data_IF_303607173243
#
_entry.id   IF_303607173243
#
_cell.length_a   1.000
_cell.length_b   1.000
_cell.length_c   1.000
_cell.angle_alpha   90.00
_cell.angle_beta   90.00
_cell.angle_gamma   90.00
#
_symmetry.space_group_name_H-M   'P 1'
#
loop_
_entity.id
_entity.type
_entity.pdbx_description
1 polymer ?
#
# COMPACT_ATOMS: atom_id res chain seq x y z
N UNK A 1 -9.09 -1.00 -18.88
CA UNK A 1 -9.58 -0.04 -19.80
C UNK A 1 -8.37 1.23 -18.89
N UNK A 2 -8.24 2.24 -20.20
CA UNK A 2 -7.07 3.40 -19.97
C UNK A 2 -7.37 4.94 -19.46
N UNK A 3 -7.82 4.76 -18.13
CA UNK A 3 -8.17 5.97 -17.59
C UNK A 3 -7.31 7.21 -16.92
N UNK A 4 -7.26 7.96 -16.30
CA UNK A 4 -6.53 8.87 -15.46
C UNK A 4 -6.74 9.38 -14.31
N UNK A 5 -5.50 9.46 -13.56
CA UNK A 5 -5.26 9.93 -12.45
C UNK A 5 -5.66 11.30 -12.05
N UNK A 6 -6.00 12.10 -13.27
CA UNK A 6 -7.21 13.25 -13.59
C UNK A 6 -8.57 13.20 -13.17
N UNK A 7 -9.43 12.53 -13.22
CA UNK A 7 -10.42 11.57 -12.35
C UNK A 7 -10.65 11.36 -11.46
N UNK A 8 -9.26 11.11 -10.63
CA UNK A 8 -9.45 11.04 -9.30
C UNK A 8 -9.43 12.11 -8.44
N UNK A 9 -8.00 12.79 -8.85
CA UNK A 9 -7.51 14.26 -7.56
C UNK A 9 -8.23 15.18 -8.32
N UNK A 10 -8.66 15.29 -9.83
CA UNK A 10 -9.47 17.00 -10.33
C UNK A 10 -8.10 17.69 -10.60
N UNK A 11 -7.76 17.50 -11.89
CA UNK A 11 -6.99 18.58 -12.16
C UNK A 11 -7.99 19.75 -13.29
N UNK A 12 -7.44 21.30 -12.25
CA UNK A 12 -7.86 22.41 -13.09
C UNK A 12 -7.63 22.14 -14.67
N UNK A 13 -9.44 23.15 -14.44
CA UNK A 13 -9.13 23.15 -16.46
C UNK A 13 -9.25 21.77 -17.01
N UNK A 14 -9.41 20.86 -16.56
CA UNK A 14 -9.60 19.43 -17.25
C UNK A 14 -10.66 18.37 -17.04
N UNK A 15 -11.96 19.66 -16.59
CA UNK A 15 -13.41 19.02 -16.04
C UNK A 15 -14.05 17.60 -16.77
N UNK A 16 -13.56 18.22 -18.69
CA UNK A 16 -14.71 17.01 -19.23
C UNK A 16 -13.65 16.13 -19.18
N UNK A 17 -12.43 15.84 -19.49
CA UNK A 17 -11.03 15.13 -19.75
C UNK A 17 -11.34 14.58 -18.22
N UNK A 18 -11.44 14.61 -16.88
CA UNK A 18 -11.42 13.74 -15.37
C UNK A 18 -12.94 12.75 -15.84
N UNK A 19 -13.97 13.68 -16.32
CA UNK A 19 -15.48 13.03 -16.15
C UNK A 19 -15.31 11.88 -17.20
N UNK A 20 -14.63 11.94 -18.25
CA UNK A 20 -14.99 10.54 -19.40
C UNK A 20 -13.56 9.41 -17.91
N UNK A 21 -12.18 9.88 -17.57
CA UNK A 21 -11.57 8.95 -16.41
C UNK A 21 -12.48 8.48 -15.76
N UNK A 22 -13.69 9.16 -15.04
CA UNK A 22 -14.53 8.75 -14.10
C UNK A 22 -15.15 7.69 -14.72
N UNK A 23 -15.41 8.02 -15.68
CA UNK A 23 -16.60 6.92 -16.84
C UNK A 23 -16.10 6.18 -16.32
N UNK A 24 -14.96 5.67 -16.72
CA UNK A 24 -13.85 4.42 -17.17
C UNK A 24 -13.84 3.85 -16.10
N UNK A 25 -13.86 4.18 -14.87
CA UNK A 25 -13.89 4.01 -13.50
C UNK A 25 -14.60 3.33 -13.09
N UNK A 26 -16.17 3.85 -13.70
CA UNK A 26 -17.35 3.29 -13.08
C UNK A 26 -17.30 2.08 -13.81
N UNK A 27 -17.62 2.14 -15.10
CA UNK A 27 -17.48 1.15 -15.91
C UNK A 27 -16.83 -0.36 -15.40
N UNK A 28 -15.47 0.19 -15.50
CA UNK A 28 -14.97 -1.00 -14.76
C UNK A 28 -15.55 -1.48 -13.70
N UNK A 29 -15.60 -0.90 -12.41
CA UNK A 29 -16.55 -1.49 -11.40
C UNK A 29 -18.04 -2.17 -11.67
N UNK A 30 -18.60 -1.31 -12.47
CA UNK A 30 -19.98 -1.86 -13.02
C UNK A 30 -19.61 -3.35 -13.66
N UNK A 31 -18.61 -3.46 -14.64
CA UNK A 31 -18.26 -4.63 -14.94
C UNK A 31 -17.50 -6.16 -14.06
N UNK A 32 -17.26 -5.55 -13.57
CA UNK A 32 -16.71 -6.72 -12.22
C UNK A 32 -18.05 -6.75 -11.44
N UNK A 33 -18.76 -6.13 -10.72
CA UNK A 33 -20.44 -6.06 -10.04
C UNK A 33 -21.21 -7.10 -11.10
N UNK A 34 -20.89 -7.32 -12.05
CA UNK A 34 -21.62 -7.74 -13.52
C UNK A 34 -20.91 -9.61 -13.13
N UNK A 35 -19.85 -9.64 -12.43
CA UNK A 35 -19.17 -11.20 -12.54
C UNK A 35 -18.12 -10.82 -13.94
N UNK A 36 -18.04 -9.73 -14.55
CA UNK A 36 -17.44 -9.47 -15.93
C UNK A 36 -16.09 -8.92 -15.78
N UNK A 37 -15.08 -9.10 -16.68
CA UNK A 37 -13.37 -8.86 -16.43
C UNK A 37 -13.58 -7.51 -16.79
N UNK A 38 -12.56 -6.64 -16.00
CA UNK A 38 -13.06 -5.20 -16.36
C UNK A 38 -11.90 -4.01 -14.92
N UNK A 39 -11.08 -4.01 -15.49
CA UNK A 39 -9.87 -2.92 -14.77
C UNK A 39 -10.20 -1.50 -15.39
N UNK A 40 -9.93 -0.67 -14.74
CA UNK A 40 -9.21 0.73 -14.96
C UNK A 40 -8.08 1.01 -14.42
N UNK A 41 -7.01 1.61 -15.35
CA UNK A 41 -6.06 1.90 -15.09
C UNK A 41 -5.87 3.36 -15.30
N UNK A 42 -6.06 4.18 -13.97
CA UNK A 42 -5.56 5.40 -13.96
C UNK A 42 -3.94 6.05 -14.03
N UNK A 43 -4.38 6.55 -14.95
CA UNK A 43 -2.33 6.84 -15.63
C UNK A 43 -2.14 8.38 -15.21
N UNK A 44 -1.17 8.02 -14.37
CA UNK A 44 -0.58 9.72 -14.38
C UNK A 44 0.42 10.25 -15.75
N UNK A 45 1.09 11.45 -15.48
CA UNK A 45 1.97 11.94 -16.71
C UNK A 45 3.00 10.83 -16.53
N UNK A 46 3.22 10.38 -18.23
CA UNK A 46 4.28 9.55 -18.81
C UNK A 46 5.58 10.69 -18.81
N UNK A 47 6.84 10.45 -18.73
CA UNK A 47 8.06 10.92 -19.22
C UNK A 47 8.25 10.48 -20.46
N UNK A 48 8.37 9.32 -20.76
CA UNK A 48 9.26 8.78 -21.69
C UNK A 48 8.46 8.98 -23.58
N UNK A 49 6.98 8.92 -23.52
CA UNK A 49 6.30 8.56 -24.61
C UNK A 49 4.98 9.23 -24.25
N UNK A 50 4.45 9.91 -25.39
CA UNK A 50 3.20 10.59 -25.48
C UNK A 50 2.93 11.99 -25.34
N UNK A 51 2.05 12.92 -24.77
CA UNK A 51 1.86 14.13 -24.98
C UNK A 51 2.50 15.19 -24.44
N UNK A 52 3.09 14.50 -23.18
CA UNK A 52 4.04 15.55 -22.16
C UNK A 52 5.21 15.31 -23.22
N UNK A 53 5.86 14.11 -23.31
CA UNK A 53 7.33 14.28 -24.18
C UNK A 53 7.15 14.93 -25.43
N UNK A 54 6.45 15.30 -26.23
CA UNK A 54 5.95 16.26 -27.55
C UNK A 54 6.11 17.38 -27.36
N UNK A 55 5.84 17.86 -25.63
CA UNK A 55 5.21 19.48 -25.53
C UNK A 55 5.87 19.78 -24.15
N UNK A 56 7.22 20.12 -24.11
CA UNK A 56 7.96 20.79 -23.88
C UNK A 56 7.75 21.78 -22.27
N UNK A 57 6.22 22.52 -22.63
CA UNK A 57 5.78 23.39 -21.71
C UNK A 57 4.95 22.96 -21.01
N UNK A 58 3.91 21.60 -21.62
CA UNK A 58 3.01 20.55 -20.47
C UNK A 58 4.47 19.65 -19.63
N UNK A 59 5.55 19.01 -19.97
CA UNK A 59 6.26 18.38 -19.49
C UNK A 59 6.46 19.44 -17.94
N UNK A 60 6.94 20.50 -18.74
CA UNK A 60 7.17 21.95 -17.23
C UNK A 60 6.64 22.09 -16.41
N UNK A 61 4.79 22.64 -16.52
CA UNK A 61 4.20 22.54 -15.85
C UNK A 61 3.85 21.04 -15.13
N UNK A 62 3.75 20.11 -15.30
CA UNK A 62 3.35 18.80 -15.00
C UNK A 62 4.89 18.45 -13.95
N UNK A 63 5.85 18.81 -14.29
CA UNK A 63 6.86 18.93 -12.97
C UNK A 63 6.66 20.02 -12.01
N UNK A 64 6.30 20.89 -12.46
CA UNK A 64 5.81 22.05 -11.30
C UNK A 64 4.74 21.98 -10.56
N UNK A 65 4.10 20.90 -10.85
CA UNK A 65 2.93 20.23 -10.35
C UNK A 65 2.96 18.94 -9.61
N UNK A 66 3.13 19.16 -7.77
CA UNK A 66 3.90 18.18 -7.18
C UNK A 66 2.72 17.44 -6.60
N UNK A 67 1.57 17.07 -7.03
CA UNK A 67 0.58 16.13 -7.41
C UNK A 67 1.01 14.80 -8.14
N UNK A 68 1.54 15.28 -9.01
CA UNK A 68 2.31 13.86 -9.63
C UNK A 68 3.52 13.40 -9.87
N UNK A 69 3.47 11.96 -9.67
CA UNK A 69 5.13 11.58 -9.82
C UNK A 69 5.49 10.86 -11.60
N UNK A 70 6.20 11.35 -11.99
CA UNK A 70 6.16 11.18 -13.58
C UNK A 70 6.58 9.44 -13.89
N UNK A 71 5.57 8.65 -14.78
CA UNK A 71 5.59 7.28 -14.75
C UNK A 71 6.47 7.30 -15.98
N UNK A 72 7.76 6.38 -15.39
CA UNK A 72 8.17 5.47 -17.10
C UNK A 72 7.43 4.54 -17.29
N UNK A 73 7.74 3.90 -18.73
CA UNK A 73 6.79 3.02 -19.46
C UNK A 73 6.43 1.49 -18.66
N UNK A 74 7.93 1.26 -18.21
CA UNK A 74 8.10 0.29 -17.60
C UNK A 74 6.95 -0.19 -16.26
N UNK A 75 6.66 0.93 -15.50
CA UNK A 75 5.92 0.99 -14.32
C UNK A 75 4.11 0.98 -15.52
N UNK A 76 3.80 1.58 -16.67
CA UNK A 76 2.58 1.38 -17.15
C UNK A 76 2.95 -0.13 -17.69
N UNK A 77 3.43 -0.76 -18.55
CA UNK A 77 3.57 -1.94 -18.88
C UNK A 77 3.52 -2.93 -18.08
N UNK A 78 3.89 -2.96 -16.58
CA UNK A 78 3.71 -3.65 -15.51
C UNK A 78 2.05 -3.79 -14.73
N UNK A 79 1.49 -2.76 -14.96
CA UNK A 79 0.42 -1.90 -14.23
C UNK A 79 -0.56 -2.98 -15.28
N UNK A 80 -0.14 -2.77 -16.79
CA UNK A 80 -1.22 -3.14 -17.55
C UNK A 80 -0.97 -5.28 -17.99
N UNK A 81 -0.30 -5.33 -17.45
CA UNK A 81 0.71 -6.52 -17.38
C UNK A 81 -0.58 -7.20 -16.30
N UNK A 82 -0.60 -6.49 -14.98
CA UNK A 82 -1.43 -6.91 -13.61
C UNK A 82 -2.70 -6.70 -14.44
N UNK A 83 -3.30 -6.07 -15.06
CA UNK A 83 -5.03 -6.08 -15.07
C UNK A 83 -5.34 -6.70 -16.08
N UNK A 84 -4.11 -7.43 -16.93
CA UNK A 84 -4.46 -8.72 -18.11
C UNK A 84 -4.55 -9.75 -17.13
N UNK A 85 -3.70 -9.87 -16.60
CA UNK A 85 -3.49 -11.63 -15.48
C UNK A 85 -4.89 -11.45 -14.54
N UNK A 86 -5.34 -10.48 -13.66
CA UNK A 86 -6.09 -10.49 -12.87
C UNK A 86 -7.26 -9.25 -13.29
N UNK A 87 -8.13 -9.59 -14.36
CA UNK A 87 -9.08 -9.13 -14.60
C UNK A 87 -10.35 -8.63 -13.73
N UNK A 88 -10.31 -9.67 -13.32
CA UNK A 88 -11.14 -10.02 -11.80
C UNK A 88 -10.86 -9.96 -10.32
N UNK A 89 -11.52 -9.13 -9.51
CA UNK A 89 -10.93 -8.98 -8.04
C UNK A 89 -11.21 -7.96 -7.52
N UNK A 90 -11.06 -7.87 -6.42
CA UNK A 90 -11.49 -7.11 -5.22
C UNK A 90 -11.38 -5.49 -5.57
N UNK A 91 -10.30 -5.62 -6.65
CA UNK A 91 -9.63 -3.68 -7.12
C UNK A 91 -10.02 -4.00 -8.76
N UNK A 92 -11.17 -3.09 -8.90
CA UNK A 92 -11.45 -2.68 -10.40
C UNK A 92 -10.70 -1.88 -11.02
N UNK A 93 -9.86 -0.85 -10.31
CA UNK A 93 -8.78 0.75 -10.18
C UNK A 93 -7.46 0.68 -9.85
N UNK A 94 -6.30 0.62 -10.50
CA UNK A 94 -5.18 0.47 -10.17
C UNK A 94 -4.92 2.28 -10.65
N UNK A 95 -4.62 2.59 -9.94
CA UNK A 95 -3.95 4.06 -10.05
C UNK A 95 -2.97 3.82 -9.70
N UNK A 96 -1.76 4.91 -10.22
CA UNK A 96 -0.37 5.19 -10.94
C UNK A 96 0.35 6.58 -10.97
N UNK A 97 0.90 7.19 -10.78
CA UNK A 97 1.66 8.19 -10.64
C UNK A 97 1.05 9.39 -9.55
N UNK A 98 0.85 8.81 -8.72
CA UNK A 98 0.80 9.83 -7.43
C UNK A 98 2.31 10.45 -6.92
N UNK A 99 2.13 11.25 -6.17
CA UNK A 99 3.25 11.57 -5.55
C UNK A 99 3.37 11.49 -3.98
N UNK A 100 3.58 9.75 -4.17
CA UNK A 100 3.75 9.69 -2.49
C UNK A 100 5.08 9.71 -1.91
N UNK A 101 6.20 10.79 -2.77
CA UNK A 101 6.89 11.05 -1.50
C UNK A 101 6.94 11.88 -0.64
N UNK A 102 7.46 11.95 0.54
CA UNK A 102 7.94 13.35 1.37
C UNK A 102 8.06 14.52 0.54
N UNK A 103 7.10 15.22 1.24
CA UNK A 103 7.57 17.01 0.19
C UNK A 103 5.98 17.84 0.12
N UNK A 104 6.23 19.04 -0.29
CA UNK A 104 5.27 19.89 -0.25
C UNK A 104 3.60 20.06 -0.74
N UNK A 105 3.58 18.89 -1.67
CA UNK A 105 2.38 18.36 -1.87
C UNK A 105 1.63 17.84 -0.61
N UNK A 106 2.65 17.60 0.18
CA UNK A 106 1.57 17.05 1.70
C UNK A 106 1.28 18.60 3.03
N UNK A 107 1.11 19.00 2.11
CA UNK A 107 1.14 20.84 2.83
C UNK A 107 -1.24 20.95 2.89
N UNK A 108 -1.04 20.51 3.97
CA UNK A 108 -2.87 20.81 3.74
C UNK A 108 -3.44 22.52 3.57
N UNK A 109 -2.42 23.41 4.03
CA UNK A 109 -2.40 24.93 3.48
C UNK A 109 -1.96 24.88 1.79
N UNK A 110 -1.18 24.44 1.46
CA UNK A 110 -0.41 24.19 0.58
C UNK A 110 -1.44 24.43 -1.09
N UNK A 111 -0.91 24.53 -2.46
CA UNK A 111 -1.67 23.89 -3.52
C UNK A 111 -2.22 22.93 -3.95
N UNK A 112 -1.57 21.64 -3.14
CA UNK A 112 -1.64 20.65 -3.90
C UNK A 112 -3.13 20.17 -3.26
N UNK A 113 -3.77 18.87 -4.36
CA UNK A 113 -4.55 18.09 -3.75
C UNK A 113 -4.44 17.11 -2.75
N UNK A 114 -3.18 16.76 -2.59
CA UNK A 114 -2.95 15.34 -1.97
C UNK A 114 -2.75 16.23 -0.38
N UNK A 115 -2.58 16.95 -0.13
CA UNK A 115 -2.13 17.27 1.53
C UNK A 115 -3.68 17.88 2.02
N UNK A 116 -4.51 18.39 1.12
CA UNK A 116 -5.84 19.01 0.94
C UNK A 116 -7.11 18.23 1.34
N UNK A 117 -6.46 17.21 0.73
CA UNK A 117 -8.19 16.16 0.75
C UNK A 117 -7.62 14.72 1.43
N UNK A 118 -8.41 14.84 2.43
CA UNK A 118 -8.74 13.44 3.77
C UNK A 118 -8.30 12.14 2.94
N UNK A 119 -8.95 12.02 1.72
CA UNK A 119 -8.96 10.51 0.76
C UNK A 119 -7.24 10.19 0.66
N UNK A 120 -6.66 10.78 0.40
CA UNK A 120 -5.19 10.85 0.11
C UNK A 120 -4.22 10.55 1.32
N UNK A 121 -4.95 10.98 2.82
CA UNK A 121 -4.30 10.99 3.91
C UNK A 121 -3.01 9.81 4.60
N UNK A 122 -3.85 8.39 3.49
CA UNK A 122 -3.20 7.18 3.96
C UNK A 122 -1.88 7.63 3.15
N UNK A 123 -1.83 7.89 2.22
CA UNK A 123 -0.60 8.03 0.98
C UNK A 123 0.72 8.63 1.66
N UNK A 124 -0.03 9.87 2.52
CA UNK A 124 1.01 10.57 2.86
C UNK A 124 2.56 9.79 3.68
N UNK A 125 3.48 10.24 3.42
CA UNK A 125 4.31 9.11 4.38
C UNK A 125 4.50 9.36 5.71
N UNK A 126 4.29 8.75 6.98
CA UNK A 126 4.71 8.96 8.10
C UNK A 126 6.05 9.45 8.52
N UNK A 127 5.73 10.26 9.11
CA UNK A 127 7.49 10.98 9.56
C UNK A 127 7.71 10.17 10.66
N UNK A 128 8.81 9.51 10.93
CA UNK A 128 9.60 8.91 12.07
C UNK A 128 8.96 9.27 13.25
N UNK A 129 8.03 9.80 13.68
CA UNK A 129 7.44 10.40 14.75
C UNK A 129 7.02 9.69 15.92
N UNK A 130 7.48 8.08 15.95
CA UNK A 130 7.76 7.11 17.04
C UNK A 130 8.81 6.50 17.43
N UNK A 131 9.77 7.21 17.14
CA UNK A 131 11.28 6.92 17.57
C UNK A 131 11.21 8.08 18.70
N UNK A 132 10.75 8.63 19.47
CA UNK A 132 10.68 9.38 20.66
C UNK A 132 10.09 9.20 21.66
N UNK A 133 9.02 8.05 21.88
CA UNK A 133 8.29 7.91 22.65
C UNK A 133 8.93 6.24 23.33
N UNK A 134 10.25 5.65 22.59
CA UNK A 134 10.81 4.63 22.88
C UNK A 134 12.59 4.90 23.48
N UNK A 135 12.90 6.21 24.14
CA UNK A 135 13.47 6.52 25.47
C UNK A 135 13.68 5.44 26.22
N UNK A 136 12.82 4.01 26.18
CA UNK A 136 13.18 3.06 27.26
C UNK A 136 13.83 2.53 26.46
N UNK A 137 15.57 2.87 26.60
CA UNK A 137 16.25 1.35 26.29
C UNK A 137 15.90 0.27 25.37
N UNK A 138 16.11 0.60 24.06
CA UNK A 138 16.11 -0.75 23.47
C UNK A 138 17.59 -1.36 23.78
N UNK A 139 18.15 -1.98 24.17
CA UNK A 139 19.25 -3.04 24.52
C UNK A 139 19.55 -3.92 23.69
N UNK A 140 19.33 -3.72 22.49
CA UNK A 140 19.74 -4.50 20.80
C UNK A 140 20.23 -3.37 19.53
N UNK A 141 21.41 -3.54 19.83
CA UNK A 141 22.35 -3.16 18.42
C UNK A 141 20.79 -2.92 17.17
N UNK A 142 21.63 -2.27 16.07
CA UNK A 142 21.21 -2.52 14.60
C UNK A 142 20.84 -3.62 14.02
N UNK A 143 19.65 -3.94 13.45
CA UNK A 143 19.52 -5.67 13.12
C UNK A 143 20.52 -6.07 11.97
N UNK A 144 21.49 -4.93 11.13
CA UNK A 144 22.36 -5.30 10.65
C UNK A 144 23.31 -5.86 11.68
N UNK A 145 23.48 -5.12 12.45
CA UNK A 145 24.79 -5.56 13.88
C UNK A 145 24.43 -7.05 13.97
N UNK A 146 22.63 -7.20 14.42
CA UNK A 146 22.24 -8.54 14.60
C UNK A 146 22.38 -9.76 13.95
N UNK A 147 22.26 -9.23 12.61
CA UNK A 147 22.39 -10.89 11.54
C UNK A 147 24.19 -10.94 11.21
N UNK A 148 24.86 -9.75 11.53
CA UNK A 148 26.40 -9.86 11.18
C UNK A 148 26.51 -11.16 12.50
N UNK A 149 26.21 -11.06 13.97
CA UNK A 149 26.61 -11.71 14.70
C UNK A 149 25.51 -13.03 15.25
N UNK A 150 24.73 -13.25 13.83
CA UNK A 150 24.07 -14.61 13.70
C UNK A 150 25.27 -15.56 13.44
N UNK A 151 24.95 -16.88 14.52
CA UNK A 151 26.09 -18.01 14.13
C UNK A 151 25.17 -19.08 13.33
N UNK A 152 23.57 -18.89 12.88
CA UNK A 152 23.12 -20.02 12.17
C UNK A 152 22.35 -19.35 11.12
N UNK A 153 22.07 -20.04 9.94
CA UNK A 153 20.94 -19.26 9.12
C UNK A 153 19.83 -18.90 9.57
N UNK A 154 19.06 -20.16 10.93
CA UNK A 154 17.78 -20.15 11.13
C UNK A 154 17.97 -19.33 11.95
N UNK A 155 19.01 -18.67 12.79
CA UNK A 155 18.95 -17.31 13.66
C UNK A 155 18.59 -16.04 12.74
N UNK A 156 19.27 -16.17 12.18
CA UNK A 156 19.17 -15.02 11.12
C UNK A 156 17.85 -14.97 10.14
N UNK A 157 17.29 -16.22 10.08
CA UNK A 157 15.65 -15.79 9.40
C UNK A 157 14.87 -15.52 10.34
N UNK A 158 15.03 -15.84 12.11
CA UNK A 158 14.33 -15.43 12.59
C UNK A 158 13.86 -14.01 13.27
N UNK A 159 15.47 -13.06 13.00
CA UNK A 159 15.77 -11.93 13.39
C UNK A 159 15.07 -11.42 12.36
N UNK A 160 15.15 -11.48 11.02
CA UNK A 160 14.37 -11.08 10.04
C UNK A 160 12.86 -11.16 9.86
N UNK A 161 12.48 -12.36 10.24
CA UNK A 161 10.94 -12.41 10.62
C UNK A 161 10.43 -11.15 11.49
N UNK A 162 11.31 -11.24 12.33
CA UNK A 162 10.42 -10.59 14.12
C UNK A 162 10.60 -9.09 13.47
N UNK A 163 11.87 -8.99 12.75
CA UNK A 163 11.93 -7.28 12.08
C UNK A 163 10.46 -7.12 11.37
N UNK A 164 10.93 -7.93 10.41
CA UNK A 164 9.13 -7.69 9.39
C UNK A 164 7.91 -7.54 10.01
N UNK A 165 7.67 -8.25 11.05
CA UNK A 165 6.57 -8.81 11.66
C UNK A 165 6.44 -7.35 12.85
N UNK A 166 6.80 -6.60 13.51
CA UNK A 166 7.32 -5.41 13.86
C UNK A 166 7.16 -4.53 13.29
N UNK A 167 7.57 -4.03 11.61
CA UNK A 167 7.37 -3.06 10.60
C UNK A 167 6.36 -3.43 10.27
N UNK A 168 5.90 -4.73 9.94
CA UNK A 168 3.92 -4.52 9.54
C UNK A 168 2.97 -4.00 10.22
N UNK A 169 3.08 -4.61 11.96
CA UNK A 169 2.68 -3.59 12.81
C UNK A 169 2.72 -2.37 12.94
N UNK A 170 3.50 -1.94 12.62
CA UNK A 170 4.07 -0.70 13.17
C UNK A 170 3.24 0.53 11.68
N UNK A 171 2.89 -0.51 10.38
CA UNK A 171 2.24 -0.10 8.75
C UNK A 171 0.90 0.07 9.34
N UNK A 172 0.41 -1.01 10.22
CA UNK A 172 -1.28 -1.68 10.47
C UNK A 172 -1.66 -0.81 11.39
N UNK A 173 -2.89 -0.15 10.92
CA UNK A 173 -3.81 1.22 11.45
C UNK A 173 -4.10 -0.07 12.90
N UNK A 174 -4.06 -1.27 13.11
CA UNK A 174 -4.37 -2.10 14.22
C UNK A 174 -3.50 -2.60 15.24
N UNK A 175 -4.00 -1.22 16.49
CA UNK A 175 -3.36 -1.26 17.55
C UNK A 175 -4.13 -2.67 18.21
N UNK A 176 -2.85 -3.78 18.47
CA UNK A 176 -3.51 -5.17 19.33
C UNK A 176 -3.64 -5.04 20.67
N UNK A 177 -3.00 -3.36 21.21
CA UNK A 177 -3.43 -3.04 22.36
C UNK A 177 -4.90 -3.34 23.50
N UNK A 178 -6.19 -3.44 22.44
CA UNK A 178 -6.73 -4.06 23.17
C UNK A 178 -7.30 -5.72 23.27
N UNK A 179 -7.08 -6.02 24.14
CA UNK A 179 -6.29 -7.76 24.62
C UNK A 179 -7.97 -7.82 24.88
N UNK A 180 -9.12 -8.25 23.60
CA UNK A 180 -10.09 -8.83 23.84
C UNK A 180 -9.99 -10.38 22.53
N UNK A 181 -10.02 -11.12 22.54
CA UNK A 181 -9.69 -12.50 21.93
C UNK A 181 -11.71 -12.33 21.50
N UNK A 182 -11.81 -12.54 19.79
CA UNK A 182 -13.08 -12.52 19.88
C UNK A 182 -13.14 -14.31 19.42
N UNK A 183 -13.45 -15.10 20.26
CA UNK A 183 -13.33 -16.37 20.82
C UNK A 183 -13.65 -16.79 21.77
N UNK A 184 -15.24 -16.58 22.36
CA UNK A 184 -15.45 -16.61 23.51
C UNK A 184 -16.42 -17.39 23.03
N UNK A 185 -16.72 -18.50 22.28
CA UNK A 185 -18.19 -19.23 22.14
C UNK A 185 -17.39 -20.90 23.12
N UNK A 186 -17.98 -20.72 24.03
CA UNK A 186 -17.77 -21.33 24.99
C UNK A 186 -17.78 -23.63 24.76
N UNK A 187 -16.94 -23.60 25.41
CA UNK A 187 -17.13 -25.28 25.92
C UNK A 187 -16.87 -25.53 27.33
N UNK A 188 -17.00 -25.95 28.35
CA UNK A 188 -16.82 -25.73 29.79
C UNK A 188 -15.57 -27.46 30.21
N UNK A 189 -15.22 -26.95 31.50
CA UNK A 189 -14.57 -27.86 32.28
C UNK A 189 -13.22 -28.27 32.57
N UNK A 190 -12.54 -27.53 33.80
CA UNK A 190 -11.35 -28.24 34.70
C UNK A 190 -10.51 -27.66 34.01
N UNK A 191 -9.66 -27.03 35.43
CA UNK A 191 -8.18 -26.64 35.76
C UNK A 191 -7.06 -26.28 34.88
N UNK A 192 -6.21 -25.50 35.21
CA UNK A 192 -5.06 -24.29 34.82
C UNK A 192 -3.66 -25.20 34.88
N UNK A 193 -2.56 -24.62 34.36
CA UNK A 193 -2.76 -23.73 32.98
C UNK A 193 -1.64 -23.61 32.47
N UNK A 194 -1.80 -23.81 31.04
CA UNK A 194 -1.45 -23.92 29.58
C UNK A 194 -1.27 -22.42 29.02
N UNK A 195 -0.54 -21.64 30.02
CA UNK A 195 0.05 -20.49 29.15
C UNK A 195 0.89 -20.03 28.42
N UNK A 196 1.52 -21.03 27.96
CA UNK A 196 3.13 -21.45 27.41
C UNK A 196 2.67 -22.04 25.60
N UNK A 197 1.47 -22.54 25.72
CA UNK A 197 1.30 -23.32 24.41
C UNK A 197 0.44 -21.69 23.57
N UNK A 198 -0.31 -21.46 24.08
CA UNK A 198 -1.08 -20.43 23.11
C UNK A 198 -0.53 -19.38 21.99
N UNK A 199 0.78 -18.77 22.25
CA UNK A 199 1.28 -18.04 21.93
C UNK A 199 1.98 -18.00 20.64
N UNK A 200 2.48 -19.51 20.81
CA UNK A 200 2.64 -20.20 19.34
C UNK A 200 1.56 -20.45 18.82
N UNK A 201 0.76 -21.37 18.80
CA UNK A 201 -0.43 -21.54 18.01
C UNK A 201 -1.12 -20.53 17.43
N UNK A 202 -0.96 -19.12 18.13
CA UNK A 202 -1.86 -17.88 17.53
C UNK A 202 -0.88 -17.13 15.97
N UNK A 203 0.24 -17.35 16.48
CA UNK A 203 1.54 -16.67 15.52
C UNK A 203 1.03 -17.96 14.40
N UNK A 204 1.17 -19.41 14.55
CA UNK A 204 1.31 -20.50 14.01
C UNK A 204 -0.14 -20.27 13.10
N UNK A 205 -1.38 -20.07 13.61
CA UNK A 205 -2.53 -19.78 12.42
C UNK A 205 -2.41 -18.90 12.23
N UNK A 206 -1.68 -17.50 12.07
CA UNK A 206 -1.91 -16.07 11.38
C UNK A 206 -0.85 -16.35 10.44
N UNK A 207 0.58 -17.06 10.68
CA UNK A 207 1.39 -17.32 9.76
C UNK A 207 0.84 -18.28 8.55
N UNK A 208 0.37 -19.52 9.73
CA UNK A 208 -0.06 -20.23 8.62
C UNK A 208 -1.09 -19.84 7.67
N UNK A 209 -2.09 -19.34 7.71
CA UNK A 209 -2.84 -18.84 6.68
C UNK A 209 -2.24 -17.79 5.46
N UNK A 210 -1.32 -17.03 6.21
CA UNK A 210 -0.32 -16.66 4.85
C UNK A 210 0.68 -17.27 4.40
N UNK A 211 1.14 -18.09 4.75
CA UNK A 211 1.96 -19.21 3.85
C UNK A 211 1.67 -20.16 3.41
N UNK A 212 0.09 -20.88 3.94
CA UNK A 212 -0.20 -21.67 2.94
C UNK A 212 -1.25 -21.41 1.59
N UNK A 213 -1.50 -19.89 1.78
CA UNK A 213 -2.24 -19.04 0.39
C UNK A 213 -0.95 -18.70 -0.89
N UNK A 214 0.60 -18.62 -0.27
CA UNK A 214 1.51 -18.37 -0.76
C UNK A 214 2.18 -19.75 -1.43
N UNK A 215 2.19 -20.41 -0.65
CA UNK A 215 2.57 -21.72 -1.68
C UNK A 215 1.91 -22.98 -2.10
N UNK A 216 0.33 -23.21 -2.62
CA UNK A 216 -0.84 -23.32 -3.52
C UNK A 216 -1.02 -22.50 -4.79
N UNK A 217 0.01 -22.15 -5.27
CA UNK A 217 0.33 -21.86 -6.98
C UNK A 217 1.67 -21.44 -6.85
N UNK A 218 2.11 -22.81 -7.19
CA UNK A 218 3.68 -23.11 -8.47
C UNK A 218 3.20 -24.46 -8.82
#
# INVERSE_FOLDING_TARGET
MLSSVSGVIGTALQANYAAGASYEDAVARWRQSQGLPGVAIDLGPISDIGYVSTSAKVAERLRKDSDFAMLDEDIVLRALNTAVLHPLGARSQIIVGLNSAPGPQWDANGRSQLGRDARFAPLRPRSKASARLADGESTGGSLTAQLAEASDRQDGAGLISAAIAAKLADISIFNFADGKPCCAGGFGGGEEPAFAGCLEMGVLVAVGCFVVDFIVVF
#
